data_IF_166198017673
#
_entry.id   IF_166198017673
#
_cell.length_a   1.000
_cell.length_b   1.000
_cell.length_c   1.000
_cell.angle_alpha   90.00
_cell.angle_beta   90.00
_cell.angle_gamma   90.00
#
_symmetry.space_group_name_H-M   'P 1'
#
loop_
_entity.id
_entity.type
_entity.pdbx_description
1 polymer ?
#
# COMPACT_ATOMS: atom_id res chain seq x y z
N UNK A 1 52.97 15.10 12.41
CA UNK A 1 52.08 13.68 12.35
C UNK A 1 50.11 14.66 12.60
N UNK A 2 49.69 14.11 11.11
CA UNK A 2 47.90 14.35 11.44
C UNK A 2 46.79 14.06 12.45
N UNK A 3 46.53 15.14 12.86
CA UNK A 3 46.00 14.83 14.30
C UNK A 3 44.88 13.80 13.66
N UNK A 4 44.65 12.94 14.35
CA UNK A 4 43.50 11.96 13.73
C UNK A 4 42.93 11.89 14.94
N UNK A 5 42.35 12.85 16.06
CA UNK A 5 41.04 13.17 16.93
C UNK A 5 40.64 13.85 15.61
N UNK A 6 38.58 13.40 16.56
CA UNK A 6 37.53 13.84 16.37
C UNK A 6 36.74 14.80 17.39
N UNK A 7 36.83 16.07 17.05
CA UNK A 7 35.36 16.59 17.99
C UNK A 7 33.89 17.03 17.83
N UNK A 8 32.70 16.86 18.64
CA UNK A 8 31.70 17.29 18.22
C UNK A 8 31.69 18.56 17.82
N UNK A 9 31.08 18.54 16.75
CA UNK A 9 30.71 20.53 15.93
C UNK A 9 29.95 21.06 16.49
N UNK A 10 28.58 20.26 17.00
CA UNK A 10 27.55 21.13 17.58
C UNK A 10 27.80 21.41 19.19
N UNK A 11 26.81 21.54 20.05
CA UNK A 11 26.32 22.13 21.32
C UNK A 11 26.06 20.76 21.78
N UNK A 12 25.53 19.73 21.37
CA UNK A 12 25.56 18.09 21.96
C UNK A 12 26.56 17.61 21.55
N UNK A 13 27.06 17.27 23.11
CA UNK A 13 28.60 16.67 23.30
C UNK A 13 28.31 15.12 23.51
N UNK A 14 26.66 14.61 23.05
CA UNK A 14 26.50 13.05 23.83
C UNK A 14 26.16 12.25 22.74
N UNK A 15 27.02 11.10 22.61
CA UNK A 15 26.71 9.93 21.56
C UNK A 15 25.24 9.79 21.43
N UNK A 16 24.38 10.74 20.67
CA UNK A 16 22.81 10.72 20.53
C UNK A 16 22.30 9.67 19.15
N UNK A 17 21.38 9.01 18.92
CA UNK A 17 20.65 8.78 17.54
C UNK A 17 21.19 9.84 16.21
N UNK A 18 20.28 10.85 16.96
CA UNK A 18 20.54 12.20 15.81
C UNK A 18 22.03 12.95 15.85
N UNK A 19 22.88 12.46 16.59
CA UNK A 19 24.33 13.27 16.84
C UNK A 19 25.55 11.87 16.06
N UNK A 20 24.61 11.59 15.08
CA UNK A 20 25.63 10.08 14.45
C UNK A 20 26.13 11.04 13.58
N UNK A 21 27.57 10.20 13.43
CA UNK A 21 28.52 11.14 11.94
C UNK A 21 29.51 10.15 11.69
N UNK A 22 29.61 10.33 10.81
CA UNK A 22 30.74 9.48 9.62
C UNK A 22 32.22 10.59 9.75
N UNK A 23 33.28 10.08 10.19
CA UNK A 23 34.58 10.39 10.20
C UNK A 23 35.13 10.89 8.07
N UNK A 24 35.89 11.84 7.87
CA UNK A 24 35.49 12.18 6.96
C UNK A 24 37.20 13.03 6.33
N UNK A 25 37.65 12.74 5.39
CA UNK A 25 39.09 13.33 5.40
C UNK A 25 38.95 14.18 4.46
N UNK A 26 39.17 15.42 4.88
CA UNK A 26 38.68 16.74 4.06
C UNK A 26 39.93 16.97 2.96
N UNK A 27 39.94 17.84 1.46
CA UNK A 27 40.90 18.05 0.58
C UNK A 27 42.89 18.85 1.33
N UNK A 28 42.18 19.25 2.61
CA UNK A 28 42.95 20.08 3.03
C UNK A 28 43.79 18.99 4.66
N UNK A 29 43.83 17.42 4.15
CA UNK A 29 44.27 16.55 4.85
C UNK A 29 43.59 16.48 6.50
N UNK A 30 42.75 17.49 7.15
CA UNK A 30 42.40 17.37 8.18
C UNK A 30 40.98 16.16 7.98
N UNK A 31 40.74 15.50 9.32
CA UNK A 31 39.73 14.42 9.88
C UNK A 31 38.65 15.20 10.26
N UNK A 32 37.87 15.16 9.92
CA UNK A 32 36.15 16.08 10.11
C UNK A 32 35.34 15.42 10.26
N UNK A 33 34.21 15.91 11.03
CA UNK A 33 33.16 14.75 11.20
C UNK A 33 31.77 15.74 10.93
N UNK A 34 31.47 14.50 9.34
CA UNK A 34 29.63 14.58 8.80
C UNK A 34 29.16 14.22 9.69
N UNK A 35 27.68 14.99 10.28
CA UNK A 35 26.71 13.91 10.94
C UNK A 35 25.82 13.50 9.75
N UNK A 36 25.66 12.50 10.45
CA UNK A 36 24.06 11.78 9.49
C UNK A 36 23.31 11.98 9.91
N UNK A 37 22.28 11.96 9.07
CA UNK A 37 20.43 11.87 9.27
C UNK A 37 20.26 10.76 9.53
N UNK A 38 19.74 10.84 10.47
CA UNK A 38 18.73 8.93 10.96
C UNK A 38 17.88 8.19 9.71
N UNK A 39 18.04 7.34 9.77
CA UNK A 39 17.49 6.39 8.68
C UNK A 39 15.90 6.08 9.28
N UNK A 40 14.86 5.96 8.36
CA UNK A 40 13.86 5.66 8.13
C UNK A 40 13.89 4.66 7.41
N UNK A 41 12.70 3.51 8.28
CA UNK A 41 12.43 2.49 7.20
C UNK A 41 11.31 2.78 6.17
N UNK A 42 10.30 4.19 6.27
CA UNK A 42 9.45 4.70 4.96
C UNK A 42 8.38 3.62 5.49
N UNK A 43 7.53 3.37 4.12
CA UNK A 43 6.34 2.47 3.17
C UNK A 43 7.05 1.20 3.35
N UNK A 44 8.09 0.99 2.85
CA UNK A 44 8.80 -0.45 2.74
C UNK A 44 8.41 -1.00 1.57
N UNK A 45 7.59 -0.09 0.61
CA UNK A 45 6.85 -0.71 -0.92
C UNK A 45 8.19 -0.48 -2.09
N UNK A 46 7.62 -1.66 -2.67
CA UNK A 46 8.82 -1.50 -3.77
C UNK A 46 8.94 -0.42 -4.92
N UNK A 47 9.34 0.24 -5.57
CA UNK A 47 9.07 1.71 -6.49
C UNK A 47 8.92 2.94 -6.01
N UNK A 48 8.56 3.05 -4.27
CA UNK A 48 8.89 4.14 -3.39
C UNK A 48 10.11 4.37 -2.59
N UNK A 49 10.55 5.44 -2.52
CA UNK A 49 11.77 5.80 -2.28
C UNK A 49 11.82 5.97 -0.51
N UNK A 50 12.79 5.51 0.14
CA UNK A 50 12.85 5.50 1.51
C UNK A 50 13.45 6.86 1.55
N UNK A 51 12.70 7.97 2.51
CA UNK A 51 12.98 9.31 3.07
C UNK A 51 12.15 9.71 4.37
N UNK A 52 13.22 10.22 4.86
CA UNK A 52 12.28 11.24 6.56
C UNK A 52 10.86 11.78 5.92
N UNK A 53 10.65 12.35 6.43
CA UNK A 53 8.60 13.20 6.25
C UNK A 53 9.03 13.99 5.53
N UNK A 54 10.13 15.24 5.91
CA UNK A 54 10.53 16.37 5.33
C UNK A 54 11.43 16.19 3.79
N UNK A 55 11.95 15.20 3.78
CA UNK A 55 12.75 14.83 2.79
C UNK A 55 11.52 14.11 1.65
N UNK A 56 10.67 13.57 1.74
CA UNK A 56 9.91 12.84 1.67
C UNK A 56 9.10 13.90 1.04
N UNK A 57 8.54 14.72 1.44
CA UNK A 57 7.51 15.96 0.88
C UNK A 57 8.06 16.31 -0.65
N UNK A 58 9.70 16.58 -0.14
CA UNK A 58 10.12 17.39 -1.30
C UNK A 58 10.33 16.63 -2.18
N UNK A 59 10.16 14.90 -2.64
CA UNK A 59 10.21 14.36 -3.34
C UNK A 59 9.40 14.88 -4.42
N UNK A 60 9.96 14.30 -6.20
CA UNK A 60 9.02 14.26 -7.14
C UNK A 60 7.67 13.44 -7.16
N UNK A 61 7.15 13.54 -7.81
CA UNK A 61 5.69 11.83 -7.35
C UNK A 61 5.95 10.97 -7.88
N UNK A 62 6.76 10.69 -8.66
CA UNK A 62 7.52 9.21 -9.38
C UNK A 62 7.66 8.68 -8.45
N UNK A 63 8.71 9.29 -7.04
CA UNK A 63 9.48 8.19 -6.34
C UNK A 63 8.61 8.38 -4.90
N UNK A 64 7.44 9.03 -4.72
CA UNK A 64 6.55 8.67 -4.05
C UNK A 64 5.40 7.68 -4.07
N UNK A 65 4.72 7.45 -4.93
CA UNK A 65 3.77 6.56 -5.45
C UNK A 65 4.26 5.51 -6.20
N UNK A 66 3.16 4.59 -6.73
CA UNK A 66 3.57 3.60 -7.85
C UNK A 66 2.61 3.44 -9.12
N UNK A 67 2.28 3.86 -9.99
CA UNK A 67 1.55 3.73 -11.06
C UNK A 67 0.22 2.38 -10.95
N UNK A 68 -0.19 2.43 -10.00
CA UNK A 68 -1.35 1.00 -9.92
C UNK A 68 -2.40 1.86 -9.16
N UNK A 69 -3.41 0.90 -9.27
CA UNK A 69 -4.76 0.84 -7.94
C UNK A 69 -4.03 0.30 -6.98
N UNK A 70 -4.20 1.55 -5.43
CA UNK A 70 -3.53 1.35 -4.12
C UNK A 70 -2.20 1.63 -4.18
N UNK A 71 -1.47 2.24 -5.40
CA UNK A 71 0.27 2.27 -5.39
C UNK A 71 0.46 3.31 -4.39
N UNK A 72 1.49 2.68 -3.83
CA UNK A 72 2.29 3.29 -2.36
C UNK A 72 1.24 3.21 -1.10
N UNK A 73 0.21 2.70 -1.12
CA UNK A 73 -0.07 1.86 -0.23
C UNK A 73 -0.45 0.36 0.52
N UNK A 74 -0.59 -0.42 -0.60
CA UNK A 74 -0.85 -1.61 -0.97
C UNK A 74 0.13 -2.11 -1.86
N UNK A 75 0.21 -3.54 -1.19
CA UNK A 75 1.64 -4.49 -2.71
C UNK A 75 0.92 -5.05 -3.52
N UNK A 76 1.24 -5.64 -4.56
CA UNK A 76 0.91 -5.93 -5.94
C UNK A 76 -0.21 -6.84 -5.86
N UNK A 77 0.27 -7.94 -4.50
CA UNK A 77 -0.53 -9.22 -4.67
C UNK A 77 -1.55 -8.81 -3.62
N UNK A 78 -2.17 -8.09 -3.08
CA UNK A 78 -3.12 -7.72 -1.85
C UNK A 78 -4.08 -6.80 -2.95
N UNK A 79 -3.46 -6.08 -4.07
CA UNK A 79 -4.11 -5.64 -4.91
C UNK A 79 -5.03 -6.42 -6.01
N UNK A 80 -3.95 -7.55 -6.54
CA UNK A 80 -4.62 -8.74 -7.50
C UNK A 80 -5.59 -9.21 -6.32
N UNK A 81 -5.22 -9.43 -5.21
CA UNK A 81 -6.71 -10.56 -4.55
C UNK A 81 -8.02 -9.71 -4.02
N UNK A 82 -8.12 -8.28 -3.59
CA UNK A 82 -8.72 -7.10 -3.54
C UNK A 82 -9.13 -7.38 -4.82
N UNK A 83 -8.84 -7.14 -6.13
CA UNK A 83 -9.43 -7.29 -7.23
C UNK A 83 -10.90 -8.73 -7.67
N UNK A 84 -9.99 -9.36 -7.20
CA UNK A 84 -10.22 -10.95 -7.35
C UNK A 84 -11.50 -11.27 -6.76
N UNK A 85 -11.39 -10.83 -5.00
CA UNK A 85 -12.32 -10.85 -4.09
C UNK A 85 -13.38 -10.11 -4.75
N UNK A 86 -13.73 -8.77 -4.79
CA UNK A 86 -14.41 -8.01 -5.38
C UNK A 86 -15.23 -8.59 -6.14
N UNK A 87 -14.74 -8.83 -7.41
CA UNK A 87 -15.11 -9.41 -8.66
C UNK A 87 -16.32 -10.80 -8.69
N UNK A 88 -15.70 -11.83 -7.92
CA UNK A 88 -16.33 -13.02 -7.13
C UNK A 88 -17.18 -13.08 -6.37
N UNK A 89 -17.10 -11.95 -5.62
CA UNK A 89 -18.66 -11.74 -4.21
C UNK A 89 -19.19 -11.11 -5.34
N UNK A 90 -19.44 -9.99 -6.65
CA UNK A 90 -20.28 -9.23 -7.11
C UNK A 90 -20.89 -10.24 -8.12
N UNK A 91 -20.21 -11.34 -8.66
CA UNK A 91 -20.46 -12.24 -9.52
C UNK A 91 -21.56 -13.17 -9.07
N UNK A 92 -21.19 -13.78 -7.53
CA UNK A 92 -21.73 -14.25 -6.98
C UNK A 92 -23.27 -14.31 -6.68
N UNK A 93 -22.77 -12.90 -6.48
CA UNK A 93 -24.42 -12.04 -5.55
C UNK A 93 -25.38 -11.69 -7.09
N UNK A 94 -24.81 -11.54 -7.70
CA UNK A 94 -25.57 -11.61 -8.93
C UNK A 94 -26.68 -12.54 -9.32
N UNK A 95 -25.44 -13.82 -9.67
CA UNK A 95 -26.02 -14.86 -9.89
C UNK A 95 -26.83 -15.68 -8.95
N UNK A 96 -26.76 -15.62 -7.61
CA UNK A 96 -28.09 -15.73 -6.58
C UNK A 96 -29.22 -15.10 -6.38
N UNK A 97 -29.33 -14.02 -7.00
CA UNK A 97 -30.38 -12.74 -7.23
C UNK A 97 -30.76 -12.91 -8.59
N UNK A 98 -29.92 -13.99 -9.68
CA UNK A 98 -30.89 -14.42 -11.18
C UNK A 98 -31.36 -15.95 -11.07
N UNK A 99 -31.01 -16.82 -10.05
CA UNK A 99 -31.25 -18.10 -9.77
C UNK A 99 -32.84 -17.79 -8.73
N UNK A 100 -32.52 -16.71 -7.62
CA UNK A 100 -33.79 -16.55 -7.25
C UNK A 100 -35.11 -16.27 -7.87
N UNK A 101 -34.69 -15.25 -8.67
CA UNK A 101 -35.86 -14.99 -9.80
C UNK A 101 -36.44 -16.24 -10.86
N UNK A 102 -35.72 -17.01 -11.39
CA UNK A 102 -36.17 -18.02 -12.15
C UNK A 102 -36.71 -19.30 -11.16
N UNK A 103 -36.00 -19.20 -9.75
CA UNK A 103 -37.67 -19.83 -9.28
C UNK A 103 -38.80 -19.85 -8.43
N UNK A 104 -38.77 -18.63 -9.12
CA UNK A 104 -40.60 -17.94 -8.86
C UNK A 104 -41.19 -17.68 -9.76
N UNK A 105 -40.25 -17.51 -11.03
CA UNK A 105 -41.72 -17.46 -12.03
C UNK A 105 -41.59 -18.96 -12.38
N UNK A 106 -40.48 -20.59 -12.45
CA UNK A 106 -41.15 -21.57 -12.66
C UNK A 106 -42.21 -22.22 -11.29
N UNK A 107 -42.22 -21.44 -10.14
CA UNK A 107 -43.30 -21.69 -8.83
C UNK A 107 -44.95 -20.90 -9.53
N UNK A 108 -44.59 -19.87 -10.42
CA UNK A 108 -45.82 -18.92 -10.82
C UNK A 108 -46.00 -20.14 -12.07
N UNK A 109 -45.53 -20.60 -13.08
CA UNK A 109 -45.95 -21.27 -14.04
C UNK A 109 -46.28 -21.98 -13.69
N UNK A 110 -46.16 -23.24 -12.72
CA UNK A 110 -46.40 -24.47 -12.17
C UNK A 110 -48.23 -23.86 -11.56
N UNK A 111 -48.08 -23.28 -10.76
CA UNK A 111 -49.55 -22.65 -9.98
C UNK A 111 -50.52 -22.04 -10.99
N UNK A 112 -49.99 -21.22 -11.81
CA UNK A 112 -50.79 -20.57 -13.05
C UNK A 112 -51.24 -22.37 -14.71
N UNK A 113 -50.25 -23.31 -14.51
CA UNK A 113 -51.01 -24.84 -15.21
C UNK A 113 -51.50 -25.34 -14.33
N UNK A 114 -51.87 -25.80 -13.06
CA UNK A 114 -52.47 -26.19 -12.00
C UNK A 114 -54.43 -25.07 -11.97
N UNK A 115 -54.06 -23.69 -12.08
CA UNK A 115 -55.29 -22.99 -11.79
C UNK A 115 -56.13 -23.69 -13.02
N UNK A 116 -55.58 -23.68 -14.29
CA UNK A 116 -55.65 -23.88 -16.01
C UNK A 116 -56.80 -24.91 -15.93
N UNK A 117 -55.96 -26.36 -15.56
CA UNK A 117 -56.34 -27.17 -15.41
C UNK A 117 -57.46 -27.44 -14.75
N UNK A 118 -58.19 -27.13 -13.16
CA UNK A 118 -58.78 -26.90 -12.55
C UNK A 118 -60.40 -25.85 -13.10
N UNK A 119 -59.77 -25.06 -14.19
CA UNK A 119 -61.38 -24.32 -14.07
C UNK A 119 -61.62 -25.03 -15.65
N UNK A 120 -60.83 -25.97 -16.50
CA UNK A 120 -61.03 -26.82 -17.53
C UNK A 120 -62.41 -28.13 -16.86
N UNK A 121 -62.16 -28.44 -15.77
CA UNK A 121 -63.06 -29.61 -15.07
C UNK A 121 -64.59 -28.86 -14.33
N UNK A 122 -64.68 -28.21 -14.42
CA UNK A 122 -66.14 -27.83 -13.92
C UNK A 122 -66.68 -27.06 -15.22
#
# INVERSE_FOLDING_TARGET
MLERRITYRRKSSYRTRSNNFKPVKTPGGKLVMHLLKKHTKGTQMQGVKVARPHDFKRLTASKRSVSRAYGGNLNATEVKEKIMRAFLIDEFKYFKKMSSLQGTQDKKDKKKKTGDKKKAKK
#
